data_IF_678082545560
#
_entry.id   IF_678082545560
#
_cell.length_a   1.000
_cell.length_b   1.000
_cell.length_c   1.000
_cell.angle_alpha   90.00
_cell.angle_beta   90.00
_cell.angle_gamma   90.00
#
_symmetry.space_group_name_H-M   'P 1'
#
loop_
_entity.id
_entity.type
_entity.pdbx_description
1 polymer ?
#
# COMPACT_ATOMS: atom_id res chain seq x y z
N UNK A 1 35.65 26.57 11.53
CA UNK A 1 34.41 26.40 10.54
C UNK A 1 33.97 25.13 9.84
N UNK A 2 35.05 24.29 10.11
CA UNK A 2 35.40 22.64 9.21
C UNK A 2 35.21 21.46 9.96
N UNK A 3 34.60 21.86 11.35
CA UNK A 3 33.96 20.47 12.44
C UNK A 3 32.43 20.63 12.58
N UNK A 4 31.67 21.79 12.49
CA UNK A 4 30.52 21.85 12.81
C UNK A 4 29.78 21.29 10.82
N UNK A 5 30.41 21.36 9.77
CA UNK A 5 29.73 20.66 8.75
C UNK A 5 29.10 19.23 8.82
N UNK A 6 30.11 18.68 9.50
CA UNK A 6 29.21 17.08 9.59
C UNK A 6 28.42 16.69 10.52
N UNK A 7 28.14 17.96 11.61
CA UNK A 7 27.04 17.40 12.16
C UNK A 7 25.91 17.90 11.67
N UNK A 8 25.77 19.02 10.87
CA UNK A 8 24.60 19.72 10.02
C UNK A 8 24.35 18.78 8.82
N UNK A 9 25.40 17.78 8.77
CA UNK A 9 25.10 16.96 7.08
C UNK A 9 24.12 15.92 8.08
N UNK A 10 24.73 15.01 9.33
CA UNK A 10 23.88 14.15 9.91
C UNK A 10 22.62 14.27 10.24
N UNK A 11 22.83 15.95 11.02
CA UNK A 11 21.42 15.99 11.39
C UNK A 11 20.40 15.94 10.34
N UNK A 12 20.40 16.37 8.81
CA UNK A 12 19.96 16.28 7.74
C UNK A 12 20.07 14.90 7.08
N UNK A 13 20.67 14.02 7.54
CA UNK A 13 20.42 12.66 7.03
C UNK A 13 18.72 11.92 8.00
N UNK A 14 18.60 12.23 8.98
CA UNK A 14 17.44 12.03 9.48
C UNK A 14 15.99 11.46 9.50
N UNK A 15 16.12 12.55 8.43
CA UNK A 15 14.65 13.40 7.94
C UNK A 15 14.31 12.56 6.61
N UNK A 16 15.48 12.07 6.23
CA UNK A 16 15.04 10.91 5.18
C UNK A 16 14.50 9.25 4.88
N UNK A 17 14.78 8.75 6.33
CA UNK A 17 14.46 7.71 7.26
C UNK A 17 12.68 8.09 7.26
N UNK A 18 12.10 9.07 7.58
CA UNK A 18 10.69 9.08 7.68
C UNK A 18 9.84 8.75 6.92
N UNK A 19 10.27 8.98 5.40
CA UNK A 19 9.93 9.19 4.44
C UNK A 19 9.25 7.64 4.41
N UNK A 20 10.28 6.71 4.08
CA UNK A 20 10.22 5.42 3.89
C UNK A 20 8.86 4.87 4.81
N UNK A 21 7.82 5.07 5.41
CA UNK A 21 6.51 5.24 5.42
C UNK A 21 6.10 3.56 4.74
N UNK A 22 6.88 2.27 5.75
CA UNK A 22 6.36 1.05 4.96
C UNK A 22 5.03 1.36 4.46
N UNK A 23 4.66 1.27 3.14
CA UNK A 23 3.42 1.60 2.75
C UNK A 23 2.60 -0.29 2.96
N UNK A 24 2.34 -0.81 3.51
CA UNK A 24 1.60 -2.23 3.31
C UNK A 24 0.83 -2.65 1.95
N UNK A 25 1.36 -3.43 1.72
CA UNK A 25 0.65 -4.03 0.20
C UNK A 25 -0.54 -4.99 0.71
N UNK A 26 -1.69 -4.51 0.12
CA UNK A 26 -2.27 -5.81 0.26
C UNK A 26 -2.84 -6.59 -1.66
N UNK A 27 -2.60 -7.94 -1.39
CA UNK A 27 -2.82 -8.21 -2.81
C UNK A 27 -3.10 -9.50 -2.68
N UNK A 28 -3.81 -10.48 -3.94
CA UNK A 28 -4.69 -11.38 -3.82
C UNK A 28 -5.06 -11.75 -5.33
N UNK A 29 -5.81 -12.84 -5.36
CA UNK A 29 -6.07 -13.64 -6.52
C UNK A 29 -8.04 -13.34 -5.88
N UNK A 30 -8.66 -13.18 -6.59
CA UNK A 30 -10.10 -13.03 -6.90
C UNK A 30 -11.02 -14.52 -8.10
N UNK A 31 -11.21 -15.30 -7.19
CA UNK A 31 -12.10 -16.51 -7.66
C UNK A 31 -13.26 -17.12 -7.18
N UNK A 32 -14.01 -17.51 -8.23
CA UNK A 32 -15.37 -18.00 -8.38
C UNK A 32 -15.03 -19.50 -7.93
N UNK A 33 -15.55 -19.82 -6.87
CA UNK A 33 -15.76 -21.05 -7.12
C UNK A 33 -16.41 -22.58 -7.34
N UNK A 34 -17.57 -21.67 -7.67
CA UNK A 34 -18.81 -22.89 -8.34
C UNK A 34 -17.92 -23.35 -10.09
N UNK A 35 -17.74 -22.28 -10.52
CA UNK A 35 -17.44 -22.23 -11.68
C UNK A 35 -15.76 -22.57 -11.96
N UNK A 36 -14.86 -22.21 -10.37
CA UNK A 36 -13.39 -22.31 -10.87
C UNK A 36 -13.01 -21.59 -11.79
N UNK A 37 -13.44 -19.78 -11.57
CA UNK A 37 -12.85 -19.00 -12.84
C UNK A 37 -11.97 -18.15 -12.26
N UNK A 38 -11.73 -17.73 -12.69
CA UNK A 38 -10.76 -16.37 -11.79
C UNK A 38 -11.47 -14.98 -12.74
N UNK A 39 -11.56 -14.24 -11.61
CA UNK A 39 -13.28 -13.15 -12.13
C UNK A 39 -12.37 -11.70 -12.32
N UNK A 40 -11.85 -11.69 -14.10
CA UNK A 40 -12.12 -9.93 -14.26
C UNK A 40 -12.22 -9.47 -14.35
N UNK A 41 -12.10 -8.61 -14.04
CA UNK A 41 -12.49 -6.85 -14.00
C UNK A 41 -13.51 -6.44 -13.13
N UNK A 42 -13.39 -7.31 -12.12
CA UNK A 42 -13.95 -6.81 -10.16
C UNK A 42 -13.32 -5.80 -9.74
N UNK A 43 -14.17 -5.31 -8.74
CA UNK A 43 -13.74 -4.15 -8.13
C UNK A 43 -13.79 -4.32 -6.76
N UNK A 44 -12.54 -4.26 -6.16
CA UNK A 44 -12.18 -4.95 -4.86
C UNK A 44 -12.30 -3.17 -3.95
N UNK A 45 -12.75 -3.16 -3.46
CA UNK A 45 -13.04 -1.65 -2.40
C UNK A 45 -12.30 -2.31 -0.75
N UNK A 46 -11.48 -1.43 -0.77
CA UNK A 46 -10.78 -1.27 0.68
C UNK A 46 -11.29 -0.50 1.71
N UNK A 47 -12.02 -0.60 2.72
CA UNK A 47 -12.67 0.31 4.16
C UNK A 47 -11.69 0.29 4.87
N UNK A 48 -12.33 1.37 5.80
CA UNK A 48 -11.68 1.18 7.15
C UNK A 48 -12.84 0.91 7.94
N UNK A 49 -12.01 -0.20 9.04
CA UNK A 49 -13.30 -0.95 9.41
C UNK A 49 -14.09 -0.37 11.04
N UNK A 50 -13.93 0.96 11.07
CA UNK A 50 -14.13 2.04 12.32
C UNK A 50 -15.63 2.34 11.68
N UNK A 51 -15.45 3.41 10.64
CA UNK A 51 -16.02 4.42 9.98
C UNK A 51 -16.79 3.99 8.47
N UNK A 52 -15.95 2.62 8.20
CA UNK A 52 -16.95 2.45 6.37
C UNK A 52 -15.95 3.53 5.88
N UNK A 53 -14.81 4.62 6.16
CA UNK A 53 -14.56 5.24 4.69
C UNK A 53 -13.61 4.39 3.63
N UNK A 54 -13.84 4.51 2.51
CA UNK A 54 -12.54 4.10 1.80
C UNK A 54 -11.07 4.64 1.53
N UNK A 55 -10.43 3.36 1.98
CA UNK A 55 -9.06 3.25 2.00
C UNK A 55 -8.28 3.83 0.54
N UNK A 56 -9.10 2.92 -0.43
CA UNK A 56 -8.60 2.45 -2.00
C UNK A 56 -9.06 1.46 -2.16
N UNK A 57 -9.24 1.26 -3.67
CA UNK A 57 -9.80 0.82 -4.28
C UNK A 57 -8.99 0.00 -5.72
N UNK A 58 -9.06 -1.09 -6.30
CA UNK A 58 -8.27 -2.04 -7.11
C UNK A 58 -9.28 -2.51 -8.26
N UNK A 59 -8.77 -2.73 -9.50
CA UNK A 59 -9.83 -3.71 -10.20
C UNK A 59 -8.76 -5.39 -10.34
N UNK A 60 -9.10 -6.32 -10.30
CA UNK A 60 -8.96 -7.83 -10.44
C UNK A 60 -8.30 -7.39 -12.03
N UNK A 61 -7.39 -8.32 -12.32
CA UNK A 61 -6.91 -8.16 -14.01
C UNK A 61 -7.36 -9.63 -14.71
N UNK A 62 -7.33 -9.96 -15.64
CA UNK A 62 -7.51 -11.24 -16.37
C UNK A 62 -7.14 -12.53 -15.69
N UNK A 63 -6.34 -12.51 -14.47
CA UNK A 63 -5.84 -13.99 -13.78
C UNK A 63 -6.82 -13.20 -12.70
N UNK A 64 -7.97 -12.45 -12.30
CA UNK A 64 -8.45 -12.58 -11.37
C UNK A 64 -7.50 -11.56 -10.25
N UNK A 65 -5.90 -11.45 -10.34
CA UNK A 65 -4.84 -10.67 -9.40
C UNK A 65 -5.67 -9.34 -8.74
N UNK A 66 -5.63 -9.09 -7.47
CA UNK A 66 -5.52 -7.17 -7.47
C UNK A 66 -4.65 -7.14 -6.42
N UNK A 67 -3.67 -5.78 -6.68
CA UNK A 67 -2.66 -4.91 -5.60
C UNK A 67 -3.56 -3.73 -4.94
N UNK A 68 -3.57 -3.76 -3.78
CA UNK A 68 -3.21 -2.17 -3.46
C UNK A 68 -2.20 -2.01 -2.60
N UNK A 69 -1.63 -0.66 -2.93
CA UNK A 69 -0.45 -0.39 -1.86
C UNK A 69 -1.04 1.10 -1.31
N UNK A 70 -0.28 0.90 -0.63
CA UNK A 70 0.04 2.55 0.60
C UNK A 70 -0.86 2.37 1.33
N UNK A 71 -1.24 1.34 2.28
CA UNK A 71 -2.42 1.32 3.01
C UNK A 71 -1.34 1.69 4.47
N UNK A 72 -2.31 2.38 5.08
CA UNK A 72 -1.74 2.40 6.64
C UNK A 72 -2.22 0.98 7.42
N UNK A 73 -1.19 0.63 7.95
CA UNK A 73 -1.30 -0.18 9.05
C UNK A 73 -2.27 0.40 10.05
N UNK A 74 -3.71 -0.42 10.41
CA UNK A 74 -4.29 0.21 11.51
C UNK A 74 -3.86 0.53 12.71
#
# INVERSE_FOLDING_TARGET
MNRTLPVIIFAFSTTIVIAQKNKTVIKGRLVDILQKQQLDNATISLINAKDSSLIGFTRTDAEGRFVIVGVNAG
#
